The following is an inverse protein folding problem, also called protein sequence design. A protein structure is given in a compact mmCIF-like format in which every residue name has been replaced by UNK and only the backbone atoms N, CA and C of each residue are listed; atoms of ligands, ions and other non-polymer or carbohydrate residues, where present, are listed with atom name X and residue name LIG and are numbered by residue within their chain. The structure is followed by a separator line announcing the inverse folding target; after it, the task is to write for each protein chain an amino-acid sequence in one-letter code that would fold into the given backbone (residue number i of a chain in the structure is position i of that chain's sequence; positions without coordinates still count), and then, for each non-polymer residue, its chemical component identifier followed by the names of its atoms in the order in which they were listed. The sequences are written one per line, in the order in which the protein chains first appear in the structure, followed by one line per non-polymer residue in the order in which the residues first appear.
data_IF_744533432842
#
_entry.id   IF_744533432842
#
_cell.length_a   1.000
_cell.length_b   1.000
_cell.length_c   1.000
_cell.angle_alpha   90.00
_cell.angle_beta   90.00
_cell.angle_gamma   90.00
#
_symmetry.space_group_name_H-M   'P 1'
#
loop_
_entity.id
_entity.type
_entity.pdbx_description
1 polymer ?
#
# COMPACT_ATOMS: atom_id res chain seq x y z
N UNK A 1 12.21 -42.16 0.15
CA UNK A 1 11.46 -41.20 1.41
C UNK A 1 11.24 -39.70 0.41
N UNK A 2 9.77 -39.59 0.41
CA UNK A 2 9.24 -37.84 -0.08
C UNK A 2 9.34 -36.82 1.13
N UNK A 3 10.48 -36.14 0.89
CA UNK A 3 10.97 -35.17 1.58
C UNK A 3 9.57 -34.02 1.03
N UNK A 4 8.09 -34.17 1.69
CA UNK A 4 6.85 -33.17 1.36
C UNK A 4 7.34 -31.99 2.75
N UNK A 5 8.20 -30.78 2.17
CA UNK A 5 8.89 -30.16 3.11
C UNK A 5 7.37 -28.88 3.22
N UNK A 6 6.77 -28.75 4.29
CA UNK A 6 5.34 -27.80 3.98
C UNK A 6 5.76 -26.33 3.93
N UNK A 7 6.91 -25.75 3.29
CA UNK A 7 6.77 -24.68 3.03
C UNK A 7 6.32 -23.38 2.15
N UNK A 8 5.22 -24.04 1.92
CA UNK A 8 4.72 -23.00 0.26
C UNK A 8 3.08 -22.30 0.95
N UNK A 9 2.72 -22.18 2.19
CA UNK A 9 1.44 -21.63 1.90
C UNK A 9 1.33 -20.54 3.55
N UNK A 10 2.23 -20.22 3.85
CA UNK A 10 2.17 -19.22 5.15
C UNK A 10 2.27 -17.80 4.67
N UNK A 11 2.59 -17.60 3.38
CA UNK A 11 2.67 -15.97 2.61
C UNK A 11 1.15 -15.56 2.28
N UNK A 12 0.37 -16.68 2.34
CA UNK A 12 -1.07 -16.33 1.56
C UNK A 12 -1.77 -15.64 2.76
N UNK A 13 -2.71 -14.62 2.45
CA UNK A 13 -3.56 -13.95 3.87
C UNK A 13 -4.96 -15.01 3.63
N UNK A 14 -4.82 -15.65 5.10
CA UNK A 14 -6.00 -17.15 4.49
C UNK A 14 -6.84 -16.71 5.43
N UNK A 15 -6.78 -15.41 5.78
CA UNK A 15 -7.77 -14.83 6.71
C UNK A 15 -8.67 -13.33 6.01
N UNK A 16 -9.68 -13.25 6.19
CA UNK A 16 -10.52 -12.15 5.46
C UNK A 16 -9.66 -10.78 5.72
N UNK A 17 -9.25 -10.61 6.66
CA UNK A 17 -9.11 -9.51 7.97
C UNK A 17 -6.68 -9.20 6.88
N UNK A 18 -6.69 -10.51 6.55
CA UNK A 18 -5.31 -10.38 6.03
C UNK A 18 -5.45 -9.39 4.64
N UNK A 19 -6.36 -10.39 4.01
CA UNK A 19 -7.10 -10.37 2.33
C UNK A 19 -7.38 -8.79 2.45
N UNK A 20 -8.23 -7.99 3.07
CA UNK A 20 -8.54 -6.79 3.01
C UNK A 20 -7.81 -5.52 3.42
N UNK A 21 -6.16 -5.88 4.31
CA UNK A 21 -5.07 -4.99 4.81
C UNK A 21 -4.20 -5.57 3.64
N UNK A 22 -4.39 -6.32 2.53
CA UNK A 22 -3.11 -6.66 1.29
C UNK A 22 -3.71 -5.89 0.40
N UNK A 23 -4.97 -5.94 -0.03
CA UNK A 23 -5.95 -5.31 -0.64
C UNK A 23 -6.37 -3.69 -0.63
N UNK A 24 -6.08 -3.03 0.61
CA UNK A 24 -6.22 -1.64 0.66
C UNK A 24 -4.38 -1.14 0.73
N UNK A 25 -3.36 -1.57 0.65
CA UNK A 25 -1.82 -1.63 1.11
C UNK A 25 -2.00 -1.53 -0.47
N UNK A 26 -2.23 -2.87 -1.51
CA UNK A 26 -2.18 -2.84 -2.91
C UNK A 26 -3.00 -1.57 -3.45
N UNK A 27 -4.37 -1.40 -3.23
CA UNK A 27 -4.17 0.29 -3.54
C UNK A 27 -3.90 1.29 -3.17
N UNK A 28 -3.43 1.71 -2.31
CA UNK A 28 -2.77 2.85 -2.15
C UNK A 28 -0.98 2.68 -3.08
N UNK A 29 -0.60 1.67 -3.27
CA UNK A 29 0.82 1.39 -3.96
C UNK A 29 0.66 1.79 -5.07
N UNK A 30 -0.56 1.47 -5.65
CA UNK A 30 -1.06 1.47 -7.00
C UNK A 30 -1.37 3.04 -7.37
N UNK A 31 -1.87 3.59 -6.26
CA UNK A 31 -2.14 4.87 -5.93
C UNK A 31 -0.30 5.97 -6.02
N UNK A 32 0.96 5.68 -5.57
CA UNK A 32 2.23 6.29 -5.45
C UNK A 32 2.55 5.31 -7.14
N UNK A 33 2.26 4.85 -7.62
CA UNK A 33 3.28 4.15 -9.23
C UNK A 33 2.97 5.67 -10.08
N UNK A 34 4.47 5.97 -11.04
CA UNK A 34 4.01 6.68 -11.82
C UNK A 34 3.35 6.64 -12.77
N UNK A 35 2.74 5.34 -13.28
CA UNK A 35 1.20 5.72 -14.25
C UNK A 35 -0.18 6.08 -13.77
N UNK A 36 -0.10 6.17 -12.94
CA UNK A 36 -1.41 6.21 -11.97
C UNK A 36 -1.37 7.73 -11.47
N UNK A 37 0.00 7.97 -10.98
CA UNK A 37 -0.03 9.33 -10.31
C UNK A 37 0.39 10.25 -11.06
N UNK A 38 0.71 9.91 -12.37
CA UNK A 38 0.61 10.72 -13.51
C UNK A 38 -0.59 10.97 -14.21
N UNK A 39 -1.75 10.05 -14.41
CA UNK A 39 -2.72 9.88 -14.66
C UNK A 39 -3.99 10.66 -14.07
N UNK A 40 -3.73 10.62 -12.41
CA UNK A 40 -4.94 11.24 -11.80
C UNK A 40 -4.86 12.73 -10.90
N UNK A 41 -3.09 12.47 -10.76
CA UNK A 41 -2.82 13.90 -9.79
C UNK A 41 -1.78 14.88 -10.33
N UNK A 42 -1.44 14.06 -11.95
CA UNK A 42 -0.42 15.04 -12.65
C UNK A 42 -1.43 16.24 -13.65
N UNK A 43 -2.79 16.65 -13.33
CA UNK A 43 -3.46 17.41 -14.09
C UNK A 43 -3.77 18.74 -13.07
N UNK A 44 -2.96 19.09 -12.38
CA UNK A 44 -4.05 20.10 -11.33
C UNK A 44 -2.34 20.62 -10.63
N UNK A 45 -2.30 21.49 -10.97
CA UNK A 45 -0.87 22.13 -10.44
C UNK A 45 -1.67 23.46 -9.49
N UNK A 46 -2.18 23.34 -8.39
CA UNK A 46 -2.39 23.41 -7.01
C UNK A 46 -1.17 23.27 -6.04
N UNK A 47 -0.20 24.57 -5.72
CA UNK A 47 0.39 24.63 -4.77
C UNK A 47 -0.16 24.41 -3.61
N UNK A 48 0.21 23.00 -2.49
CA UNK A 48 0.34 23.63 -1.51
C UNK A 48 0.83 24.04 0.00
N UNK A 49 0.50 25.40 0.07
CA UNK A 49 2.04 26.02 0.98
C UNK A 49 2.91 26.18 0.65
N UNK A 50 3.27 26.02 -0.54
CA UNK A 50 4.47 26.75 -1.24
C UNK A 50 4.82 25.43 -2.19
N UNK A 51 4.44 23.96 -1.56
CA UNK A 51 5.07 22.38 -2.49
C UNK A 51 3.82 22.39 -3.29
N UNK A 52 4.32 21.49 -4.41
CA UNK A 52 3.53 21.14 -5.42
C UNK A 52 2.68 20.29 -4.81
N UNK A 53 1.50 19.72 -5.12
CA UNK A 53 0.51 19.11 -4.73
C UNK A 53 0.77 17.65 -4.63
N UNK A 54 1.59 16.97 -5.65
CA UNK A 54 1.40 16.33 -6.19
C UNK A 54 2.83 15.80 -5.30
N UNK A 55 3.32 16.31 -4.57
CA UNK A 55 4.35 15.90 -3.26
C UNK A 55 3.58 15.68 -1.67
N UNK A 56 2.98 16.51 -1.82
CA UNK A 56 1.91 16.61 -0.24
C UNK A 56 1.31 15.07 -0.28
N UNK A 57 0.91 15.22 -1.95
CA UNK A 57 -0.05 14.08 -1.60
C UNK A 57 0.62 12.41 -1.62
N UNK A 58 1.61 12.40 -2.36
CA UNK A 58 2.68 11.08 -2.07
C UNK A 58 3.02 11.15 -0.84
N UNK A 59 3.57 12.14 0.02
CA UNK A 59 3.25 11.61 1.29
C UNK A 59 2.68 11.69 1.96
N UNK A 60 0.78 11.95 2.20
CA UNK A 60 0.04 11.34 2.82
C UNK A 60 -0.16 9.72 2.50
N UNK A 61 -0.13 9.67 1.12
CA UNK A 61 -0.31 7.80 0.53
C UNK A 61 1.67 7.04 0.94
N UNK A 62 2.27 7.91 1.90
CA UNK A 62 3.52 6.69 2.28
C UNK A 62 3.16 6.63 3.61
N UNK A 63 2.44 7.83 4.18
CA UNK A 63 2.25 8.24 5.56
C UNK A 63 1.16 6.84 5.74
N UNK A 64 -0.07 6.82 4.61
CA UNK A 64 -0.87 5.58 4.64
C UNK A 64 -0.09 4.29 4.52
N UNK A 65 0.50 3.88 3.71
CA UNK A 65 1.07 2.81 3.38
C UNK A 65 1.94 2.04 4.71
N UNK A 66 2.96 3.21 5.63
CA UNK A 66 2.98 2.98 6.13
C UNK A 66 2.09 2.38 8.04
N UNK A 67 1.40 3.38 8.13
CA UNK A 67 0.07 3.10 9.24
C UNK A 67 -0.44 1.87 8.59
N UNK A 68 -0.98 1.49 7.39
CA UNK A 68 -1.30 0.29 6.74
C UNK A 68 -0.80 -1.27 7.83
N UNK A 69 0.82 -0.92 7.29
CA UNK A 69 2.12 -2.22 8.33
C UNK A 69 1.87 -1.76 9.06
N UNK A 70 1.65 -0.79 9.95
CA UNK A 70 2.20 -1.00 11.96
C UNK A 70 0.53 -1.69 11.90
N UNK A 71 -0.54 -1.26 11.01
CA UNK A 71 -1.75 -2.26 11.55
C UNK A 71 -1.74 -3.36 11.05
N UNK A 72 -1.44 -3.75 10.10
CA UNK A 72 -1.57 -5.56 9.90
C UNK A 72 -0.39 -6.23 11.08
N UNK A 73 0.61 -5.25 11.14
CA UNK A 73 1.84 -5.62 12.08
C UNK A 73 0.68 -6.07 13.65
N UNK A 74 0.44 -4.79 13.93
CA UNK A 74 -0.23 -4.87 15.46
C UNK A 74 -1.66 -5.98 15.75
N UNK A 75 -2.39 -6.22 14.27
CA UNK A 75 -3.51 -7.14 14.41
C UNK A 75 -3.11 -8.40 14.51
N UNK A 76 -1.56 -8.98 14.10
CA UNK A 76 -0.86 -10.02 14.14
C UNK A 76 -0.95 -10.90 12.89
N UNK A 77 -1.40 -10.10 11.42
CA UNK A 77 -1.95 -10.42 10.54
C UNK A 77 -0.42 -11.02 9.63
#
# INVERSE_FOLDING_TARGET
MPSSSPLRRRFLPRTRDGRIVTFIFAALFMLAMPPVTHAFLNRIEPSFFGVPFLYAALFVVYAALIAVLILAYRRGL
#
